data_IF_312301412299
#
_entry.id   IF_312301412299
#
_cell.length_a   1.000
_cell.length_b   1.000
_cell.length_c   1.000
_cell.angle_alpha   90.00
_cell.angle_beta   90.00
_cell.angle_gamma   90.00
#
_symmetry.space_group_name_H-M   'P 1'
#
loop_
_entity.id
_entity.type
_entity.pdbx_description
1 polymer ?
#
# COMPACT_ATOMS: atom_id res chain seq x y z
N UNK A 1 50.01 32.42 34.75
CA UNK A 1 48.77 31.40 35.47
C UNK A 1 48.45 30.93 33.70
N UNK A 2 48.72 29.57 33.33
CA UNK A 2 48.37 28.55 32.52
C UNK A 2 47.27 28.19 32.09
N UNK A 3 46.99 27.77 31.12
CA UNK A 3 45.07 26.96 31.60
C UNK A 3 45.77 25.72 30.76
N UNK A 4 45.73 25.05 31.39
CA UNK A 4 46.18 23.44 30.70
C UNK A 4 44.70 23.24 29.82
N UNK A 5 44.54 23.08 28.75
CA UNK A 5 42.97 23.17 28.33
C UNK A 5 43.54 20.97 28.02
N UNK A 6 42.90 20.64 28.66
CA UNK A 6 42.63 18.83 27.87
C UNK A 6 41.72 18.86 26.89
N UNK A 7 42.23 18.70 26.15
CA UNK A 7 41.45 18.21 24.86
C UNK A 7 41.23 16.45 24.70
N UNK A 8 40.12 16.41 25.81
CA UNK A 8 39.89 14.59 25.87
C UNK A 8 39.31 14.36 24.54
N UNK A 9 40.38 13.35 23.76
CA UNK A 9 39.61 13.26 22.67
C UNK A 9 38.87 11.58 22.74
N UNK A 10 37.67 11.39 22.73
CA UNK A 10 36.35 10.78 22.95
C UNK A 10 36.32 10.13 21.71
N UNK A 11 37.38 9.23 21.90
CA UNK A 11 37.24 7.82 21.26
C UNK A 11 35.78 6.89 21.31
N UNK A 12 35.07 7.87 20.04
CA UNK A 12 33.85 6.94 19.87
C UNK A 12 34.05 5.66 19.22
N UNK A 13 34.10 4.45 20.05
CA UNK A 13 33.68 3.23 19.59
C UNK A 13 32.39 2.88 18.97
N UNK A 14 32.40 3.64 17.88
CA UNK A 14 30.74 3.04 17.31
C UNK A 14 30.90 1.47 17.03
N UNK A 15 29.98 1.36 17.54
CA UNK A 15 29.49 -0.37 16.94
C UNK A 15 29.16 -0.12 15.56
N UNK A 16 29.07 -1.32 14.90
CA UNK A 16 28.53 -1.13 13.95
C UNK A 16 26.92 -1.16 13.42
N UNK A 17 26.90 0.05 13.32
CA UNK A 17 25.04 0.49 12.95
C UNK A 17 24.61 -0.75 11.92
N UNK A 18 23.48 -1.48 12.69
CA UNK A 18 22.84 -2.32 11.58
C UNK A 18 22.21 -1.56 10.28
N UNK A 19 22.57 -1.83 9.12
CA UNK A 19 21.71 -1.40 8.09
C UNK A 19 20.29 -1.29 8.34
N UNK A 20 19.51 -0.38 8.89
CA UNK A 20 18.34 0.01 8.58
C UNK A 20 17.90 0.21 7.30
N UNK A 21 16.82 -0.68 7.05
CA UNK A 21 15.42 -0.61 5.85
C UNK A 21 14.59 -0.42 6.28
N UNK A 22 13.54 0.16 5.39
CA UNK A 22 11.90 -0.03 5.60
C UNK A 22 11.73 -0.26 4.19
N UNK A 23 10.68 -1.51 3.56
CA UNK A 23 10.35 -2.29 2.96
C UNK A 23 9.38 -2.23 2.72
N UNK A 24 7.99 -2.29 1.70
CA UNK A 24 6.72 -2.02 1.39
C UNK A 24 6.19 -3.83 1.22
N UNK A 25 5.63 -4.51 1.97
CA UNK A 25 5.17 -6.08 1.21
C UNK A 25 3.80 -5.42 1.33
N UNK A 26 3.13 -6.29 -0.03
CA UNK A 26 1.87 -6.48 -0.26
C UNK A 26 1.09 -8.15 -0.42
N UNK A 27 -0.02 -7.67 0.15
CA UNK A 27 -0.51 -8.84 0.24
C UNK A 27 -1.04 -9.75 -0.35
N UNK A 28 -0.21 -11.09 0.02
CA UNK A 28 -0.39 -12.29 -0.89
C UNK A 28 1.00 -12.27 -2.09
N UNK A 29 1.61 -11.06 -2.12
CA UNK A 29 2.93 -10.73 -3.27
C UNK A 29 4.16 -11.23 -2.39
N UNK A 30 4.76 -11.19 -2.87
CA UNK A 30 6.19 -11.25 -1.76
C UNK A 30 7.61 -10.44 -1.87
N UNK A 31 8.05 -10.15 -0.78
CA UNK A 31 8.89 -8.89 -0.44
C UNK A 31 10.23 -9.22 -0.26
N UNK A 32 11.34 -8.55 -0.60
CA UNK A 32 12.58 -9.06 0.11
C UNK A 32 13.37 -7.72 1.06
N UNK A 33 14.15 -9.12 2.03
CA UNK A 33 14.34 -8.72 3.24
C UNK A 33 15.81 -8.55 3.10
N UNK A 34 16.60 -7.17 2.70
CA UNK A 34 17.72 -6.97 2.12
C UNK A 34 19.18 -7.15 3.05
N UNK A 35 20.05 -7.66 3.25
CA UNK A 35 21.17 -8.06 3.62
C UNK A 35 22.01 -8.09 2.88
N UNK A 36 23.74 -7.46 3.16
CA UNK A 36 24.48 -8.05 2.46
C UNK A 36 25.43 -7.53 3.40
N UNK A 37 27.16 -8.49 4.03
CA UNK A 37 27.98 -8.18 4.73
C UNK A 37 28.97 -7.74 5.04
N UNK A 38 28.98 -6.76 3.20
CA UNK A 38 29.78 -5.88 3.21
C UNK A 38 31.00 -6.16 2.91
N UNK A 39 32.02 -7.79 2.59
CA UNK A 39 32.88 -8.11 2.64
C UNK A 39 33.56 -8.01 1.61
N UNK A 40 35.01 -7.70 1.90
CA UNK A 40 35.92 -7.02 1.10
C UNK A 40 36.76 -8.58 0.24
N UNK A 41 36.20 -9.74 0.93
CA UNK A 41 36.78 -11.00 0.05
C UNK A 41 35.47 -11.94 -0.36
N UNK A 42 35.27 -13.15 -0.94
CA UNK A 42 35.00 -13.85 -0.94
C UNK A 42 34.32 -15.16 0.19
N UNK A 43 33.37 -15.11 0.50
CA UNK A 43 33.12 -15.79 1.93
C UNK A 43 32.91 -17.60 1.45
N UNK A 44 33.54 -18.15 2.33
CA UNK A 44 33.27 -19.57 2.26
C UNK A 44 31.73 -19.74 3.17
N UNK A 45 31.16 -20.14 2.00
CA UNK A 45 29.27 -20.78 3.16
C UNK A 45 29.48 -21.69 3.87
N UNK A 46 30.49 -22.65 3.98
CA UNK A 46 30.76 -23.65 5.25
C UNK A 46 31.40 -23.38 6.30
N UNK A 47 31.77 -21.89 6.37
CA UNK A 47 32.36 -21.45 7.71
C UNK A 47 31.04 -20.22 7.73
N UNK A 48 29.99 -20.16 7.05
CA UNK A 48 29.42 -19.09 6.78
C UNK A 48 28.03 -19.75 7.84
N UNK A 49 27.58 -18.78 9.20
CA UNK A 49 26.08 -18.78 9.95
C UNK A 49 25.20 -17.59 9.52
N UNK A 50 23.86 -17.63 9.25
CA UNK A 50 22.77 -16.61 9.28
C UNK A 50 21.53 -17.23 9.65
N UNK A 51 20.94 -16.37 10.46
CA UNK A 51 19.59 -16.01 10.97
C UNK A 51 18.95 -14.90 10.67
N UNK A 52 17.42 -15.17 10.38
CA UNK A 52 16.90 -13.77 10.47
C UNK A 52 15.61 -14.23 11.66
N UNK A 53 15.53 -13.03 12.31
CA UNK A 53 14.25 -13.28 12.86
C UNK A 53 13.38 -12.25 13.38
N UNK A 54 12.21 -11.87 13.89
CA UNK A 54 11.58 -10.98 13.65
C UNK A 54 11.68 -10.58 15.11
N UNK A 55 10.75 -9.42 15.71
CA UNK A 55 11.10 -8.76 16.97
C UNK A 55 10.71 -9.15 18.09
N UNK A 56 9.62 -10.51 17.56
CA UNK A 56 9.65 -11.59 19.17
C UNK A 56 9.96 -12.56 19.37
N UNK A 57 11.57 -12.28 18.06
CA UNK A 57 12.60 -13.42 17.79
C UNK A 57 12.32 -14.64 17.60
N UNK A 58 11.48 -15.13 17.02
CA UNK A 58 10.44 -16.15 16.17
C UNK A 58 11.46 -16.13 15.16
N UNK A 59 12.07 -17.44 14.89
CA UNK A 59 13.10 -17.21 13.58
C UNK A 59 12.42 -17.42 12.16
N UNK A 60 12.43 -16.66 11.04
CA UNK A 60 12.33 -16.68 10.37
C UNK A 60 12.68 -17.41 8.76
N UNK A 61 14.03 -17.70 9.32
CA UNK A 61 14.86 -17.98 8.13
C UNK A 61 16.26 -18.53 8.85
N UNK A 62 16.85 -19.64 8.63
CA UNK A 62 17.63 -20.26 9.19
C UNK A 62 19.24 -20.60 8.35
N UNK A 63 20.48 -20.11 8.56
CA UNK A 63 21.52 -21.16 7.41
C UNK A 63 22.33 -21.46 8.12
N UNK A 64 22.95 -22.78 7.84
CA UNK A 64 24.20 -23.49 9.06
C UNK A 64 24.93 -24.06 8.11
N UNK A 65 26.17 -23.52 7.25
CA UNK A 65 27.47 -24.19 6.53
C UNK A 65 26.76 -25.14 5.67
N UNK A 66 25.42 -24.59 4.81
CA UNK A 66 25.24 -25.50 3.61
C UNK A 66 23.84 -25.69 3.90
N UNK A 67 23.00 -26.18 5.57
CA UNK A 67 21.82 -26.61 5.84
C UNK A 67 21.14 -25.51 5.72
N UNK A 68 19.73 -25.29 5.50
CA UNK A 68 19.20 -24.17 5.71
C UNK A 68 17.88 -24.90 6.38
N UNK A 69 16.99 -23.91 7.02
CA UNK A 69 15.54 -24.03 7.93
C UNK A 69 15.37 -25.02 9.31
N UNK A 70 16.38 -25.45 9.68
CA UNK A 70 16.97 -26.39 10.69
C UNK A 70 16.14 -25.66 12.22
N UNK A 71 16.19 -24.46 11.89
CA UNK A 71 15.66 -23.73 13.21
C UNK A 71 14.53 -22.67 12.81
N UNK A 72 13.63 -22.71 11.77
CA UNK A 72 12.69 -22.18 11.16
C UNK A 72 11.42 -22.31 11.97
N UNK A 73 10.99 -21.70 12.18
CA UNK A 73 9.09 -21.31 12.66
C UNK A 73 8.08 -22.06 11.77
N UNK A 74 7.16 -22.61 11.70
CA UNK A 74 6.10 -22.78 11.61
C UNK A 74 5.21 -21.57 10.54
N UNK A 75 5.30 -20.56 10.94
CA UNK A 75 4.85 -19.16 10.76
C UNK A 75 5.94 -18.82 9.70
N UNK A 76 6.56 -19.38 9.25
CA UNK A 76 7.93 -18.66 7.82
C UNK A 76 8.09 -19.28 7.34
N UNK A 77 7.20 -21.30 7.57
CA UNK A 77 7.68 -22.83 6.95
C UNK A 77 7.07 -22.32 4.89
N UNK A 78 7.96 -22.97 4.35
CA UNK A 78 8.08 -22.28 2.76
C UNK A 78 7.38 -20.96 2.24
N UNK A 79 7.45 -20.22 3.23
CA UNK A 79 7.46 -18.55 3.23
C UNK A 79 8.50 -17.98 2.19
N UNK A 80 9.48 -18.71 3.20
CA UNK A 80 10.89 -17.71 2.72
C UNK A 80 12.62 -18.23 2.37
N UNK A 81 13.02 -17.50 1.11
CA UNK A 81 14.38 -18.64 0.64
C UNK A 81 15.62 -16.99 0.37
N UNK A 82 16.55 -17.61 0.86
CA UNK A 82 18.14 -17.13 0.32
C UNK A 82 18.27 -17.52 -1.11
N UNK A 83 19.05 -16.73 -1.26
CA UNK A 83 19.91 -16.55 -2.57
C UNK A 83 21.57 -17.28 -2.90
N UNK A 84 21.06 -18.26 -2.31
CA UNK A 84 22.48 -19.39 -1.89
C UNK A 84 23.73 -19.10 -3.63
N UNK A 85 23.44 -18.21 -4.19
CA UNK A 85 24.49 -18.46 -5.36
C UNK A 85 25.28 -16.94 -5.01
N UNK A 86 24.68 -16.11 -4.05
CA UNK A 86 25.38 -14.76 -3.97
C UNK A 86 25.79 -14.45 -2.47
N UNK A 87 25.64 -15.93 -1.49
CA UNK A 87 26.24 -15.91 -0.27
C UNK A 87 27.78 -15.67 -0.56
N UNK A 88 28.38 -16.35 -1.21
CA UNK A 88 29.68 -15.80 -1.60
C UNK A 88 30.41 -14.70 -1.62
N UNK A 89 29.40 -14.00 -2.01
CA UNK A 89 29.94 -12.75 -2.19
C UNK A 89 28.93 -11.32 -1.02
N UNK A 90 28.74 -12.18 -0.15
CA UNK A 90 28.10 -11.80 1.23
C UNK A 90 26.22 -11.19 1.12
N UNK A 91 25.93 -12.12 0.19
CA UNK A 91 24.73 -11.55 0.18
C UNK A 91 23.59 -12.71 1.10
N UNK A 92 23.05 -12.19 2.04
CA UNK A 92 22.49 -12.86 2.85
C UNK A 92 21.23 -12.69 2.97
N UNK A 93 20.44 -11.90 2.49
CA UNK A 93 19.00 -11.39 2.12
C UNK A 93 17.64 -12.41 2.02
N UNK A 94 16.87 -12.55 2.24
CA UNK A 94 15.51 -13.48 2.14
C UNK A 94 14.54 -12.44 1.53
N UNK A 95 14.28 -13.34 0.60
CA UNK A 95 12.93 -13.62 -0.14
C UNK A 95 11.82 -13.74 1.27
N UNK A 96 10.66 -13.36 1.09
CA UNK A 96 9.97 -13.40 2.50
C UNK A 96 8.31 -13.57 1.18
N UNK A 97 8.09 -14.79 1.28
CA UNK A 97 6.54 -14.78 0.09
C UNK A 97 5.28 -15.44 1.20
N UNK A 98 3.97 -14.52 0.37
CA UNK A 98 3.06 -14.56 1.01
C UNK A 98 2.67 -14.06 2.14
N UNK A 99 2.79 -12.31 1.82
CA UNK A 99 3.04 -11.52 3.12
C UNK A 99 1.18 -11.30 3.78
N UNK A 100 1.24 -11.25 4.61
CA UNK A 100 -0.65 -11.59 5.25
C UNK A 100 -0.21 -10.07 6.39
N UNK A 101 -1.04 -9.95 6.84
CA UNK A 101 -1.37 -8.78 7.97
C UNK A 101 -0.80 -9.17 9.07
N UNK A 102 -0.31 -10.54 9.56
CA UNK A 102 0.62 -10.72 10.81
C UNK A 102 1.62 -10.45 11.05
N UNK A 103 2.12 -10.18 9.06
CA UNK A 103 3.89 -9.49 9.31
C UNK A 103 3.68 -7.98 9.45
N UNK A 104 2.70 -7.58 9.79
CA UNK A 104 2.49 -6.12 9.74
C UNK A 104 3.18 -5.46 11.10
N UNK A 105 4.39 -4.77 10.59
CA UNK A 105 5.25 -3.67 11.19
C UNK A 105 6.37 -3.91 11.88
N UNK A 106 6.39 -6.11 11.41
CA UNK A 106 7.55 -6.19 12.49
C UNK A 106 8.46 -6.07 11.91
N UNK A 107 9.75 -5.90 12.89
CA UNK A 107 10.94 -5.29 12.93
C UNK A 107 11.95 -6.37 12.51
N UNK A 108 12.03 -7.20 11.32
CA UNK A 108 13.23 -8.44 10.60
C UNK A 108 14.33 -7.84 11.18
N UNK A 109 15.18 -8.71 12.01
CA UNK A 109 16.56 -8.35 12.44
C UNK A 109 17.87 -9.83 11.76
N UNK A 110 18.76 -9.29 10.97
CA UNK A 110 19.43 -10.59 10.55
C UNK A 110 20.27 -10.50 11.12
N UNK A 111 21.22 -11.55 11.42
CA UNK A 111 22.01 -12.22 12.81
C UNK A 111 23.30 -12.88 11.54
N UNK A 112 24.56 -12.65 12.01
CA UNK A 112 25.51 -13.71 10.84
C UNK A 112 26.83 -13.32 11.91
N UNK A 113 27.77 -15.11 11.49
CA UNK A 113 28.99 -15.38 11.63
C UNK A 113 29.98 -15.64 11.03
N UNK A 114 30.91 -15.61 10.67
CA UNK A 114 31.71 -16.38 10.18
C UNK A 114 32.78 -17.05 10.47
N UNK A 115 33.12 -18.32 11.05
CA UNK A 115 33.50 -19.13 11.77
C UNK A 115 35.42 -19.45 11.88
N UNK A 116 35.95 -19.13 12.64
CA UNK A 116 36.86 -18.90 12.86
C UNK A 116 38.36 -17.60 13.03
N UNK A 117 36.93 -16.41 12.52
CA UNK A 117 37.57 -15.14 12.79
C UNK A 117 36.94 -14.37 13.44
N UNK A 118 37.78 -14.87 14.84
CA UNK A 118 37.46 -13.94 16.12
C UNK A 118 35.98 -13.74 16.31
N UNK A 119 35.53 -14.91 15.81
CA UNK A 119 33.72 -15.65 16.00
C UNK A 119 32.85 -14.32 16.21
N UNK A 120 32.99 -12.77 15.72
CA UNK A 120 32.33 -11.77 15.79
C UNK A 120 30.95 -12.15 15.60
N UNK A 121 29.81 -12.35 16.31
CA UNK A 121 28.33 -11.98 16.11
C UNK A 121 28.24 -10.79 15.55
N UNK A 122 27.65 -10.23 14.37
CA UNK A 122 27.35 -8.99 13.61
C UNK A 122 25.83 -9.32 13.62
N UNK A 123 25.11 -7.87 13.55
CA UNK A 123 24.14 -7.68 13.60
C UNK A 123 24.13 -6.85 11.79
N UNK A 124 24.08 -7.36 11.02
CA UNK A 124 24.12 -6.54 9.80
C UNK A 124 23.45 -6.06 9.12
N UNK A 125 21.91 -6.08 9.48
CA UNK A 125 20.50 -5.52 9.25
C UNK A 125 19.47 -5.80 9.82
N UNK A 126 18.82 -4.74 9.87
CA UNK A 126 17.91 -4.23 10.43
C UNK A 126 16.28 -3.78 9.77
N UNK A 127 15.03 -4.33 9.50
CA UNK A 127 14.13 -4.05 8.40
C UNK A 127 12.98 -4.11 8.38
N UNK A 128 12.36 -2.99 8.88
CA UNK A 128 11.04 -2.70 8.98
C UNK A 128 10.09 -3.00 7.95
N UNK A 129 9.04 -3.82 8.01
CA UNK A 129 8.16 -4.16 6.74
C UNK A 129 6.58 -3.62 7.26
N UNK A 130 6.59 -2.53 5.88
CA UNK A 130 5.35 -2.05 5.67
C UNK A 130 3.88 -2.87 4.97
N UNK A 131 3.34 -3.43 5.57
CA UNK A 131 2.38 -3.94 4.58
C UNK A 131 0.94 -3.48 4.15
N UNK A 132 0.64 -3.75 3.37
CA UNK A 132 -0.40 -2.89 2.46
C UNK A 132 -1.27 -4.16 1.68
N UNK A 133 -2.41 -3.79 1.38
CA UNK A 133 -3.39 -3.91 -0.52
C UNK A 133 -3.81 -3.06 -0.90
N UNK A 134 -3.48 -3.57 -2.31
CA UNK A 134 -4.13 -2.30 -3.40
C UNK A 134 -5.68 -2.20 -2.98
N UNK A 135 -5.99 -1.18 -3.38
CA UNK A 135 -7.76 -1.07 -3.29
C UNK A 135 -7.91 -1.08 -5.11
N UNK A 136 -8.86 -2.27 -5.21
CA UNK A 136 -9.79 -1.84 -6.51
C UNK A 136 -9.94 -1.13 -6.50
N UNK A 137 -10.16 -0.96 -7.98
CA UNK A 137 -11.00 0.92 -8.71
C UNK A 137 -12.16 0.82 -8.43
N UNK A 138 -13.04 2.13 -8.11
CA UNK A 138 -13.74 2.16 -7.02
C UNK A 138 -15.10 2.33 -7.93
N UNK A 139 -16.12 1.32 -7.80
CA UNK A 139 -17.31 1.70 -8.24
C UNK A 139 -18.30 3.03 -8.31
N UNK A 140 -18.22 3.94 -8.84
CA UNK A 140 -19.14 4.91 -9.03
C UNK A 140 -20.60 4.74 -9.58
N UNK A 141 -21.66 5.46 -8.60
CA UNK A 141 -22.80 5.19 -9.36
C UNK A 141 -23.32 6.55 -8.79
N UNK A 142 -24.22 7.27 -9.50
CA UNK A 142 -25.26 8.77 -9.90
C UNK A 142 -26.52 8.12 -9.42
N UNK A 143 -26.97 8.93 -8.60
CA UNK A 143 -28.72 8.71 -8.23
C UNK A 143 -29.52 9.89 -8.68
N UNK A 144 -29.65 10.31 -10.10
CA UNK A 144 -30.63 11.41 -10.97
C UNK A 144 -31.44 11.68 -9.72
N UNK A 145 -32.42 11.14 -8.65
CA UNK A 145 -33.33 11.55 -8.19
C UNK A 145 -32.96 12.57 -7.17
N UNK A 146 -31.85 11.60 -6.17
CA UNK A 146 -31.42 12.67 -4.88
C UNK A 146 -30.54 13.62 -5.00
N UNK A 147 -29.88 13.70 -6.50
CA UNK A 147 -28.99 14.48 -6.77
C UNK A 147 -27.38 14.36 -6.24
N UNK A 148 -26.66 12.94 -5.72
CA UNK A 148 -25.61 12.34 -5.45
C UNK A 148 -25.18 11.66 -5.96
N UNK A 149 -23.78 11.60 -6.20
CA UNK A 149 -23.01 10.46 -6.44
C UNK A 149 -22.11 9.02 -5.31
N UNK A 150 -22.07 8.24 -5.40
CA UNK A 150 -21.68 7.22 -4.33
C UNK A 150 -20.54 6.16 -5.02
N UNK A 151 -19.70 6.37 -4.28
CA UNK A 151 -18.40 5.79 -4.68
C UNK A 151 -18.16 4.63 -3.81
N UNK A 152 -17.75 3.56 -3.74
CA UNK A 152 -17.04 2.15 -2.58
C UNK A 152 -16.17 1.35 -3.19
N UNK A 153 -15.52 1.01 -2.63
CA UNK A 153 -14.30 0.13 -2.87
C UNK A 153 -13.97 -0.92 -1.68
N UNK A 154 -13.35 -2.05 -1.90
CA UNK A 154 -13.10 -3.21 -0.48
C UNK A 154 -12.50 -3.78 -0.90
N UNK A 155 -11.39 -3.89 0.46
CA UNK A 155 -10.22 -5.38 0.33
C UNK A 155 -8.49 -4.32 0.08
N UNK A 156 -8.85 -2.77 0.33
CA UNK A 156 -7.54 -1.94 0.42
C UNK A 156 -6.99 -2.37 2.19
N UNK A 157 -5.34 -1.68 2.15
CA UNK A 157 -5.08 -1.66 3.36
C UNK A 157 -3.50 -0.95 3.47
N UNK A 158 -3.53 0.16 4.41
CA UNK A 158 -4.08 0.33 5.44
C UNK A 158 -5.22 0.98 5.26
N UNK A 159 -6.00 1.69 6.14
CA UNK A 159 -6.70 3.25 5.61
C UNK A 159 -6.65 4.30 4.95
N UNK A 160 -7.23 3.94 4.00
CA UNK A 160 -7.13 5.11 2.89
C UNK A 160 -7.33 6.64 2.78
N UNK A 161 -7.25 7.18 2.42
CA UNK A 161 -7.50 9.06 2.26
C UNK A 161 -8.31 8.83 0.97
N UNK A 162 -9.62 9.10 1.18
CA UNK A 162 -10.71 9.45 0.09
C UNK A 162 -10.76 10.75 -0.35
N UNK A 163 -10.68 11.23 -1.55
CA UNK A 163 -11.10 12.82 -1.85
C UNK A 163 -12.30 12.66 -3.21
N UNK A 164 -12.93 13.27 -3.85
CA UNK A 164 -13.70 13.88 -4.76
C UNK A 164 -13.26 14.81 -5.67
N UNK A 165 -13.31 14.81 -6.96
CA UNK A 165 -13.11 15.98 -7.90
C UNK A 165 -14.04 15.96 -8.89
N UNK A 166 -15.09 16.97 -8.62
CA UNK A 166 -15.74 17.62 -9.76
C UNK A 166 -15.63 18.65 -10.27
N UNK A 167 -16.21 18.56 -11.75
CA UNK A 167 -15.81 19.65 -13.14
C UNK A 167 -16.83 19.74 -13.19
N UNK A 168 -17.02 21.03 -14.10
CA UNK A 168 -18.35 21.96 -14.55
C UNK A 168 -18.10 21.61 -16.55
N UNK A 169 -18.83 22.01 -16.64
CA UNK A 169 -19.02 22.04 -18.07
C UNK A 169 -18.23 23.19 -19.20
N UNK A 170 -17.56 23.50 -18.61
CA UNK A 170 -16.14 24.65 -18.31
C UNK A 170 -14.63 24.30 -18.00
N UNK A 171 -14.81 23.30 -17.24
CA UNK A 171 -13.68 22.09 -17.09
C UNK A 171 -13.22 22.86 -16.24
N UNK A 172 -14.34 23.70 -15.11
CA UNK A 172 -13.79 24.71 -13.55
C UNK A 172 -13.51 23.18 -12.56
N UNK A 173 -12.50 23.27 -11.73
CA UNK A 173 -12.85 22.03 -11.24
C UNK A 173 -13.85 22.77 -9.72
N UNK A 174 -15.04 22.19 -9.04
CA UNK A 174 -15.55 22.63 -8.02
C UNK A 174 -15.05 21.70 -6.60
N UNK A 175 -15.38 22.41 -5.49
CA UNK A 175 -15.55 21.72 -4.69
C UNK A 175 -16.48 21.32 -4.10
N UNK A 176 -16.07 19.76 -3.73
CA UNK A 176 -17.09 18.71 -3.14
C UNK A 176 -18.09 18.96 -2.31
N UNK A 177 -19.31 19.59 -3.03
CA UNK A 177 -20.30 20.14 -1.31
C UNK A 177 -20.85 18.55 -0.78
N UNK A 178 -20.69 18.75 0.78
CA UNK A 178 -21.15 17.70 1.74
C UNK A 178 -20.82 16.65 0.82
N UNK A 179 -19.39 16.12 1.72
CA UNK A 179 -18.79 14.95 0.85
C UNK A 179 -19.18 14.16 2.67
N UNK A 180 -20.06 12.76 2.84
CA UNK A 180 -20.09 12.02 3.55
C UNK A 180 -19.10 10.93 3.27
N UNK A 181 -18.23 10.32 3.93
CA UNK A 181 -17.46 8.94 3.91
C UNK A 181 -17.46 8.35 5.28
N UNK A 182 -18.02 7.08 5.49
CA UNK A 182 -17.76 5.97 5.88
C UNK A 182 -16.39 5.37 5.33
N UNK A 183 -15.94 4.80 6.57
CA UNK A 183 -14.46 3.50 6.12
C UNK A 183 -14.96 2.89 7.21
N UNK A 184 -14.53 1.13 6.95
CA UNK A 184 -15.18 0.18 7.73
C UNK A 184 -13.68 -0.68 7.62
N UNK A 185 -13.52 -1.28 8.78
CA UNK A 185 -12.87 -2.30 8.80
C UNK A 185 -13.16 -3.71 9.01
N UNK A 186 -12.93 -4.31 8.26
CA UNK A 186 -13.25 -5.92 7.86
C UNK A 186 -13.04 -6.73 9.24
N UNK A 187 -13.06 -7.26 10.20
CA UNK A 187 -12.97 -7.96 11.45
C UNK A 187 -12.59 -9.40 10.97
N UNK A 188 -13.47 -10.15 9.95
CA UNK A 188 -12.38 -11.33 9.30
C UNK A 188 -11.18 -11.43 8.51
N UNK A 189 -11.42 -10.33 7.51
CA UNK A 189 -10.09 -10.13 6.66
C UNK A 189 -9.26 -9.17 7.34
N UNK A 190 -9.47 -8.61 7.90
CA UNK A 190 -8.60 -6.85 8.39
C UNK A 190 -8.40 -6.28 7.23
N UNK A 191 -8.90 -6.16 6.11
CA UNK A 191 -9.20 -5.12 5.47
C UNK A 191 -10.03 -4.20 5.37
N UNK A 192 -9.82 -3.16 4.76
CA UNK A 192 -10.43 -1.65 4.49
C UNK A 192 -11.64 -1.60 3.06
N UNK A 193 -13.17 -1.26 3.79
CA UNK A 193 -13.74 -1.24 2.94
C UNK A 193 -14.27 0.64 2.95
N UNK A 194 -14.66 0.81 1.62
CA UNK A 194 -15.30 2.31 1.91
C UNK A 194 -16.38 2.68 1.55
N UNK A 195 -17.05 3.27 1.80
CA UNK A 195 -18.60 4.02 1.06
C UNK A 195 -18.56 5.41 1.40
N UNK A 196 -18.08 6.22 -0.22
CA UNK A 196 -18.44 7.76 -0.07
C UNK A 196 -19.48 8.34 -0.76
N UNK A 197 -20.16 9.42 -0.12
CA UNK A 197 -21.27 10.11 -1.06
C UNK A 197 -20.79 11.69 -0.83
N UNK A 198 -21.30 11.90 -2.20
CA UNK A 198 -21.07 13.39 -2.66
C UNK A 198 -22.40 14.40 -3.05
N UNK A 199 -22.80 15.56 -3.16
CA UNK A 199 -23.94 16.26 -3.67
C UNK A 199 -23.35 16.62 -5.25
N UNK A 200 -23.86 16.49 -6.24
CA UNK A 200 -23.81 17.01 -7.59
C UNK A 200 -24.93 17.57 -8.34
N UNK A 201 -24.65 18.23 -9.38
CA UNK A 201 -25.68 19.09 -10.62
C UNK A 201 -25.88 18.24 -12.05
N UNK A 202 -26.54 18.58 -13.00
CA UNK A 202 -26.19 17.88 -13.79
C UNK A 202 -25.18 18.75 -14.70
N UNK A 203 -24.73 17.82 -15.87
CA UNK A 203 -23.79 18.28 -16.91
C UNK A 203 -22.81 18.40 -15.70
N UNK A 204 -21.92 17.44 -14.42
CA UNK A 204 -21.11 17.67 -14.22
C UNK A 204 -20.31 16.49 -14.48
N UNK A 205 -18.61 16.41 -14.30
CA UNK A 205 -18.12 15.05 -14.31
C UNK A 205 -17.52 15.18 -13.23
N UNK A 206 -17.90 13.64 -12.82
CA UNK A 206 -17.39 13.45 -10.98
C UNK A 206 -16.27 12.65 -10.97
N UNK A 207 -15.13 12.55 -9.88
CA UNK A 207 -14.62 11.57 -10.05
C UNK A 207 -13.96 11.25 -8.28
N UNK A 208 -13.91 9.85 -8.14
CA UNK A 208 -13.70 9.57 -6.95
C UNK A 208 -12.43 9.11 -6.72
N UNK A 209 -11.42 9.61 -5.89
CA UNK A 209 -10.28 8.76 -5.53
C UNK A 209 -10.39 8.52 -4.27
N UNK A 210 -9.32 7.27 -3.91
CA UNK A 210 -8.78 6.53 -3.06
C UNK A 210 -7.47 6.31 -3.14
N UNK A 211 -6.30 7.07 -2.21
CA UNK A 211 -5.35 6.65 -1.98
C UNK A 211 -4.59 5.89 -1.12
N UNK A 212 -3.79 5.06 -0.97
CA UNK A 212 -3.22 4.15 -0.26
C UNK A 212 -1.81 4.98 0.38
N UNK A 213 -1.99 5.27 1.53
CA UNK A 213 -0.53 5.86 1.94
C UNK A 213 0.52 5.24 2.27
N UNK A 214 0.59 4.04 1.80
CA UNK A 214 2.26 3.21 2.36
C UNK A 214 2.36 2.53 0.84
N UNK A 215 1.62 2.63 -0.16
CA UNK A 215 2.04 2.44 -1.42
C UNK A 215 2.18 3.92 -2.38
N UNK A 216 1.57 4.35 -1.35
CA UNK A 216 1.34 6.31 -2.26
C UNK A 216 0.38 6.10 -3.79
N UNK A 217 0.00 4.83 -3.99
CA UNK A 217 -0.79 4.21 -5.04
C UNK A 217 -2.10 4.86 -4.79
N UNK A 218 -2.98 5.97 -6.07
CA UNK A 218 -3.97 6.38 -5.91
C UNK A 218 -4.65 5.52 -7.24
N UNK A 219 -5.88 5.06 -6.73
CA UNK A 219 -7.15 4.77 -7.74
C UNK A 219 -8.44 5.46 -7.90
N UNK A 220 -8.56 5.07 -8.97
CA UNK A 220 -9.79 6.34 -9.29
C UNK A 220 -11.08 5.94 -10.15
N UNK A 221 -12.11 6.49 -10.39
CA UNK A 221 -13.36 5.91 -11.18
C UNK A 221 -13.86 7.39 -11.18
N UNK A 222 -14.20 7.64 -12.86
CA UNK A 222 -14.69 8.86 -12.92
C UNK A 222 -16.15 8.64 -13.67
N UNK A 223 -17.31 9.16 -13.60
CA UNK A 223 -19.00 8.93 -14.13
C UNK A 223 -19.04 10.41 -14.65
N UNK A 224 -19.93 10.36 -15.85
CA UNK A 224 -21.04 12.01 -16.20
C UNK A 224 -22.14 12.14 -16.21
N UNK A 225 -22.43 13.02 -15.00
CA UNK A 225 -23.90 13.77 -14.79
C UNK A 225 -24.74 14.14 -15.97
N UNK A 226 -25.28 13.24 -16.92
CA UNK A 226 -25.86 13.64 -18.11
C UNK A 226 -27.14 13.89 -17.37
N UNK A 227 -27.72 14.75 -18.02
CA UNK A 227 -29.00 15.82 -17.79
C UNK A 227 -30.25 14.88 -17.68
N UNK A 228 -31.10 15.35 -17.39
CA UNK A 228 -32.21 14.31 -17.06
C UNK A 228 -32.96 14.69 -18.63
N UNK A 229 -33.81 14.03 -19.53
CA UNK A 229 -34.64 14.00 -20.66
C UNK A 229 -35.75 15.07 -20.31
N UNK A 230 -35.75 16.49 -20.64
CA UNK A 230 -37.24 17.25 -20.67
C UNK A 230 -38.54 16.44 -21.55
N UNK A 231 -39.31 15.96 -20.53
CA UNK A 231 -40.19 15.44 -21.12
C UNK A 231 -40.76 16.64 -21.84
N UNK A 232 -41.05 16.80 -23.33
CA UNK A 232 -41.80 17.67 -23.81
C UNK A 232 -43.20 17.62 -24.34
N UNK A 233 -44.11 17.91 -23.31
CA UNK A 233 -45.34 17.81 -23.68
C UNK A 233 -46.21 18.75 -23.96
N UNK A 234 -46.09 18.37 -25.79
CA UNK A 234 -46.86 19.08 -26.67
C UNK A 234 -48.16 19.23 -26.44
N UNK A 235 -48.38 21.00 -26.36
CA UNK A 235 -49.91 20.87 -26.03
C UNK A 235 -50.56 21.49 -27.27
N UNK A 236 -50.75 20.52 -28.40
CA UNK A 236 -51.54 20.50 -29.37
C UNK A 236 -52.81 19.26 -29.55
N UNK A 237 -53.51 19.82 -29.10
CA UNK A 237 -54.50 18.67 -28.72
C UNK A 237 -56.26 19.56 -28.94
N UNK A 238 -56.58 20.52 -29.21
CA UNK A 238 -57.70 20.87 -28.89
C UNK A 238 -58.23 22.22 -29.78
N UNK A 239 -58.89 21.76 -31.25
CA UNK A 239 -59.18 22.89 -31.77
C UNK A 239 -60.33 22.36 -32.66
N UNK A 240 -60.84 21.24 -32.38
CA UNK A 240 -62.39 21.47 -33.26
C UNK A 240 -63.30 22.45 -32.98
N UNK A 241 -63.64 23.04 -34.38
CA UNK A 241 -64.80 24.13 -34.62
C UNK A 241 -65.41 23.76 -35.58
N UNK A 242 -66.62 23.09 -35.81
CA UNK A 242 -68.08 23.58 -36.57
C UNK A 242 -68.26 24.60 -37.18
N UNK A 243 -67.81 25.27 -38.07
CA UNK A 243 -68.60 25.80 -38.54
C UNK A 243 -69.37 25.75 -40.35
N UNK A 244 -70.52 26.15 -40.65
CA UNK A 244 -70.85 25.49 -42.05
C UNK A 244 -71.20 26.73 -42.98
N UNK A 245 -71.51 27.09 -44.15
CA UNK A 245 -71.72 27.44 -45.22
C UNK A 245 -71.57 28.89 -45.78
N UNK A 246 -71.42 29.46 -46.85
CA UNK A 246 -71.31 28.90 -48.25
C UNK A 246 -70.18 29.03 -49.61
N UNK A 247 -70.16 29.68 -50.41
CA UNK A 247 -71.33 29.47 -51.34
C UNK A 247 -70.98 28.74 -52.78
N UNK A 248 -71.42 29.46 -54.19
CA UNK A 248 -70.90 28.67 -55.34
C UNK A 248 -69.76 29.42 -56.15
N UNK A 249 -68.97 29.05 -56.87
CA UNK A 249 -69.21 29.30 -58.97
C UNK A 249 -68.72 27.87 -59.50
#
# INVERSE_FOLDING_TARGET
MAILILIISILLLSAPAASENEVTGIIGESVLLSCDLKSSTAIDTARLRFHWQDESKIVVYSFNKGEENQHQDSLYTNRTKAFRSEMTSGNISIKLSQVTLEDKQNVYSAFATLLGENDKHNHPCRTTLLVAARFPTPSVTVNKTNMNATCSTQGGYPQPVVTWTIQDRGNHTLDPWEVQTNITLDSESGLYSVWSQVNITENQTVTCHIFNPVLRETVSNTTIVSPSKSINTDPAGACDRTQHLIFMN
#
